data_IF_802614156807
#
_entry.id   IF_802614156807
#
_cell.length_a   1.000
_cell.length_b   1.000
_cell.length_c   1.000
_cell.angle_alpha   90.00
_cell.angle_beta   90.00
_cell.angle_gamma   90.00
#
_symmetry.space_group_name_H-M   'P 1'
#
loop_
_entity.id
_entity.type
_entity.pdbx_description
1 polymer ?
#
# COMPACT_ATOMS: atom_id res chain seq x y z
N UNK A 1 -4.23 15.71 -5.17
CA UNK A 1 -5.83 15.42 -4.74
C UNK A 1 -6.19 14.37 -5.70
N UNK A 2 -6.89 13.45 -4.60
CA UNK A 2 -7.62 11.84 -4.88
C UNK A 2 -7.79 11.67 -6.20
N UNK A 3 -8.24 12.55 -7.12
CA UNK A 3 -8.83 12.47 -8.84
C UNK A 3 -7.86 12.18 -9.08
N UNK A 4 -6.99 13.42 -9.44
CA UNK A 4 -5.35 13.09 -9.80
C UNK A 4 -4.65 11.94 -9.82
N UNK A 5 -4.75 11.06 -8.66
CA UNK A 5 -3.93 10.41 -8.88
C UNK A 5 -4.85 9.07 -9.33
N UNK A 6 -6.09 9.13 -9.41
CA UNK A 6 -6.63 7.87 -9.68
C UNK A 6 -6.80 8.23 -11.30
N UNK A 7 -6.91 9.28 -11.95
CA UNK A 7 -6.67 9.62 -13.30
C UNK A 7 -5.40 8.97 -13.70
N UNK A 8 -4.04 9.14 -13.29
CA UNK A 8 -2.71 8.73 -14.09
C UNK A 8 -2.84 7.49 -13.01
N UNK A 9 -3.42 6.46 -12.39
CA UNK A 9 -3.56 5.12 -12.59
C UNK A 9 -4.37 4.34 -13.33
N UNK A 10 -4.91 5.13 -13.58
CA UNK A 10 -6.13 4.70 -15.03
C UNK A 10 -5.17 5.27 -15.92
N UNK A 11 -4.58 5.81 -16.70
CA UNK A 11 -3.20 6.38 -17.81
C UNK A 11 -2.26 5.63 -17.43
N UNK A 12 -1.94 4.96 -16.77
CA UNK A 12 -0.72 3.94 -16.45
C UNK A 12 -1.78 2.59 -16.25
N UNK A 13 -2.98 2.12 -16.36
CA UNK A 13 -3.47 1.16 -16.74
C UNK A 13 -3.93 -0.18 -15.70
N UNK A 14 -3.31 0.62 -14.61
CA UNK A 14 -3.50 -0.10 -13.19
C UNK A 14 -4.52 0.20 -12.58
N UNK A 15 -5.57 0.68 -12.87
CA UNK A 15 -6.95 1.07 -12.71
C UNK A 15 -7.74 0.95 -13.73
N UNK A 16 -9.12 0.74 -13.66
CA UNK A 16 -10.37 0.96 -14.67
C UNK A 16 -11.18 1.66 -13.92
N UNK A 17 -11.93 2.37 -14.59
CA UNK A 17 -13.63 3.36 -13.96
C UNK A 17 -14.63 2.74 -14.83
N UNK A 18 -15.55 2.88 -14.20
CA UNK A 18 -16.83 2.75 -14.93
C UNK A 18 -17.81 3.55 -13.78
N UNK A 19 -19.27 3.94 -14.99
CA UNK A 19 -20.36 4.43 -13.94
C UNK A 19 -21.18 3.19 -13.44
N UNK A 20 -21.31 3.75 -12.17
CA UNK A 20 -22.56 3.02 -11.49
C UNK A 20 -23.68 3.64 -10.92
N UNK A 21 -25.01 3.23 -11.40
CA UNK A 21 -26.25 4.14 -11.46
C UNK A 21 -26.32 4.00 -9.73
N UNK A 22 -26.46 5.30 -9.51
CA UNK A 22 -26.98 5.72 -7.57
C UNK A 22 -28.38 5.42 -7.79
N UNK A 23 -29.18 4.57 -6.83
CA UNK A 23 -30.19 4.49 -6.86
C UNK A 23 -31.02 6.00 -5.87
N UNK A 24 -30.05 6.53 -5.53
CA UNK A 24 -30.80 8.15 -5.18
C UNK A 24 -29.54 9.29 -5.29
N UNK A 25 -29.53 10.33 -6.03
CA UNK A 25 -28.52 10.81 -6.69
C UNK A 25 -28.25 10.83 -8.27
N UNK A 26 -26.69 11.86 -8.44
CA UNK A 26 -26.02 10.97 -9.37
C UNK A 26 -25.13 9.66 -9.62
N UNK A 27 -25.14 9.53 -10.98
CA UNK A 27 -24.31 8.41 -11.16
C UNK A 27 -22.82 8.55 -10.35
N UNK A 28 -22.12 7.81 -10.23
CA UNK A 28 -20.99 7.31 -9.31
C UNK A 28 -19.94 7.01 -10.32
N UNK A 29 -18.46 7.51 -10.45
CA UNK A 29 -17.34 6.84 -11.06
C UNK A 29 -17.27 5.81 -10.07
N UNK A 30 -16.89 4.69 -9.89
CA UNK A 30 -15.95 3.32 -9.67
C UNK A 30 -14.59 3.18 -10.46
N UNK A 31 -13.70 3.09 -9.47
CA UNK A 31 -12.58 2.39 -9.80
C UNK A 31 -12.35 0.71 -9.30
N UNK A 32 -11.58 -0.13 -10.18
CA UNK A 32 -11.16 -1.24 -9.80
C UNK A 32 -9.48 -1.58 -10.41
N UNK A 33 -8.89 -2.23 -9.11
CA UNK A 33 -7.60 -2.70 -9.98
C UNK A 33 -7.84 -3.03 -11.42
N UNK A 34 -7.19 -3.28 -11.95
CA UNK A 34 -6.78 -3.91 -13.34
C UNK A 34 -5.79 -5.01 -12.72
N UNK A 35 -5.34 -6.75 -13.14
CA UNK A 35 -4.57 -7.23 -13.29
C UNK A 35 -3.73 -6.37 -12.99
N UNK A 36 -2.72 -6.12 -13.69
CA UNK A 36 -1.25 -4.86 -14.25
C UNK A 36 -1.30 -4.57 -12.52
N UNK A 37 -2.46 -3.50 -12.13
CA UNK A 37 -2.79 -2.76 -10.93
C UNK A 37 -2.67 -3.56 -9.77
N UNK A 38 -2.74 -4.73 -9.39
CA UNK A 38 -2.32 -6.09 -8.30
C UNK A 38 -1.16 -6.50 -8.66
N UNK A 39 -0.79 -6.39 -10.09
CA UNK A 39 1.01 -6.86 -10.26
C UNK A 39 1.72 -5.73 -9.28
N UNK A 40 1.33 -4.51 -9.24
CA UNK A 40 2.05 -3.65 -9.31
C UNK A 40 2.02 -2.98 -7.64
N UNK A 41 0.67 -3.40 -7.10
CA UNK A 41 0.59 -3.41 -5.84
C UNK A 41 1.60 -4.45 -4.96
N UNK A 42 1.59 -5.98 -5.39
CA UNK A 42 2.37 -6.84 -4.91
C UNK A 42 3.98 -6.50 -4.85
N UNK A 43 4.33 -5.70 -6.33
CA UNK A 43 5.15 -5.23 -5.93
C UNK A 43 6.03 -4.23 -5.15
N UNK A 44 4.86 -3.08 -5.06
CA UNK A 44 5.50 -1.96 -3.69
C UNK A 44 5.51 -2.75 -2.22
N UNK A 45 3.98 -3.66 -2.25
CA UNK A 45 4.23 -4.04 -1.00
C UNK A 45 5.67 -4.96 -0.61
N UNK A 46 6.29 -5.83 -1.58
CA UNK A 46 7.41 -6.36 -1.41
C UNK A 46 8.44 -5.29 -0.94
N UNK A 47 8.57 -4.19 -1.40
CA UNK A 47 9.58 -3.17 -1.35
C UNK A 47 9.69 -2.58 -0.23
N UNK A 48 8.17 -2.36 0.43
CA UNK A 48 8.33 -1.76 1.50
C UNK A 48 8.43 -2.95 2.43
N UNK A 49 8.31 -4.18 2.37
CA UNK A 49 8.61 -5.18 3.26
C UNK A 49 10.24 -5.55 3.43
N UNK A 50 10.64 -4.94 2.53
CA UNK A 50 12.27 -5.15 2.65
C UNK A 50 13.17 -3.62 2.92
N UNK A 51 12.28 -2.96 2.73
CA UNK A 51 12.41 -1.59 3.51
C UNK A 51 12.26 -1.11 4.96
N UNK A 52 11.09 -1.88 5.23
CA UNK A 52 11.50 -2.61 7.22
C UNK A 52 12.22 -3.23 7.58
N UNK A 53 12.65 -4.54 6.98
CA UNK A 53 13.49 -5.24 7.26
C UNK A 53 15.26 -4.68 7.40
N UNK A 54 15.30 -3.62 6.15
CA UNK A 54 16.64 -2.42 6.42
C UNK A 54 16.39 -1.98 7.38
N UNK A 55 15.42 -1.01 7.96
CA UNK A 55 15.32 -0.24 9.10
C UNK A 55 14.86 -1.16 10.08
N UNK A 56 15.06 -2.24 10.60
CA UNK A 56 14.87 -3.00 11.48
C UNK A 56 15.93 -3.50 11.54
N UNK A 57 17.05 -3.94 11.11
CA UNK A 57 18.17 -4.17 11.09
C UNK A 57 19.08 -2.85 11.55
N UNK A 58 18.83 -1.85 11.09
CA UNK A 58 19.83 -0.80 11.17
C UNK A 58 19.34 -0.18 12.84
N UNK A 59 18.44 -0.49 13.11
CA UNK A 59 17.42 0.33 14.32
C UNK A 59 18.25 -0.71 15.46
N UNK A 60 18.13 -1.83 15.35
CA UNK A 60 18.58 -3.39 16.27
C UNK A 60 19.68 -2.79 16.34
N UNK A 61 21.00 -2.60 15.86
CA UNK A 61 22.35 -2.07 15.49
C UNK A 61 22.71 -1.08 16.42
N UNK A 62 22.01 0.23 16.28
CA UNK A 62 22.02 1.37 16.67
C UNK A 62 21.59 1.22 18.27
N UNK A 63 20.17 0.30 18.62
CA UNK A 63 19.92 0.20 19.37
C UNK A 63 20.73 -0.37 21.29
N UNK A 64 21.76 -1.59 19.87
CA UNK A 64 23.06 -2.56 20.99
C UNK A 64 23.87 -1.24 20.99
N UNK A 65 24.49 -0.18 20.00
CA UNK A 65 25.72 0.65 19.84
C UNK A 65 25.48 1.73 21.57
N UNK A 66 23.92 2.19 21.36
CA UNK A 66 23.29 3.29 22.21
C UNK A 66 22.66 2.41 23.69
N UNK A 67 22.96 1.04 24.05
CA UNK A 67 22.15 0.40 25.08
C UNK A 67 21.00 0.74 25.11
N UNK A 68 19.66 1.30 23.93
CA UNK A 68 18.30 1.43 23.61
C UNK A 68 18.25 -0.24 24.12
N UNK A 69 17.17 -0.77 24.36
CA UNK A 69 16.50 -1.95 24.59
C UNK A 69 15.67 -1.43 23.19
N UNK A 70 15.46 -2.82 22.65
CA UNK A 70 14.67 -3.26 21.32
C UNK A 70 13.38 -2.44 21.18
N UNK A 71 12.67 -1.87 20.68
CA UNK A 71 11.06 -1.77 21.33
C UNK A 71 10.51 -3.01 20.80
N UNK A 72 9.62 -3.64 21.96
CA UNK A 72 8.73 -4.52 21.02
C UNK A 72 8.08 -4.72 20.14
N UNK A 73 8.62 -5.82 19.14
CA UNK A 73 8.04 -5.50 17.89
C UNK A 73 6.18 -5.87 18.05
N UNK A 74 5.49 -5.14 17.56
CA UNK A 74 3.82 -5.57 17.56
C UNK A 74 3.99 -7.11 17.00
N UNK A 75 3.02 -8.09 17.99
CA UNK A 75 2.54 -9.67 17.27
C UNK A 75 2.20 -8.87 15.85
N UNK A 76 2.66 -9.61 14.79
CA UNK A 76 2.09 -9.93 13.08
C UNK A 76 0.59 -10.57 13.71
N UNK A 77 -0.39 -9.80 13.34
CA UNK A 77 -1.48 -10.20 13.40
C UNK A 77 -1.32 -11.65 12.07
N UNK A 78 -1.52 -12.68 12.61
CA UNK A 78 -1.34 -13.78 11.87
C UNK A 78 -3.19 -13.86 11.28
N UNK A 79 -3.27 -13.29 9.92
CA UNK A 79 -4.64 -13.28 8.96
C UNK A 79 -4.41 -15.19 8.65
N UNK A 80 -5.45 -15.66 8.82
CA UNK A 80 -5.72 -17.51 8.49
C UNK A 80 -6.11 -17.33 7.28
#
# INVERSE_FOLDING_TARGET
GLYRALRALERDGLVQSGWEKSENGPDRRIYQLTRAGMEELHHHATALADTRETLDIFLSRYGEFVAIPKPAQPARLRRG
#
